data_IF_314986736606
#
_entry.id   IF_314986736606
#
_cell.length_a   1.000
_cell.length_b   1.000
_cell.length_c   1.000
_cell.angle_alpha   90.00
_cell.angle_beta   90.00
_cell.angle_gamma   90.00
#
_symmetry.space_group_name_H-M   'P 1'
#
loop_
_entity.id
_entity.type
_entity.pdbx_description
1 polymer ?
#
# COMPACT_ATOMS: atom_id res chain seq x y z
N UNK A 1 10.27 7.00 -20.54
CA UNK A 1 9.36 6.29 -19.38
C UNK A 1 7.79 7.38 -19.44
N UNK A 2 7.05 6.97 -19.48
CA UNK A 2 5.78 7.34 -18.62
C UNK A 2 5.42 7.06 -17.37
N UNK A 3 6.21 7.85 -16.37
CA UNK A 3 5.86 8.09 -15.21
C UNK A 3 4.38 7.78 -14.49
N UNK A 4 3.74 7.73 -13.23
CA UNK A 4 2.56 7.64 -13.08
C UNK A 4 2.46 9.03 -12.65
N UNK A 5 1.28 9.19 -13.31
CA UNK A 5 0.36 10.76 -13.14
C UNK A 5 -0.37 10.19 -12.25
N UNK A 6 -1.57 11.72 -11.45
CA UNK A 6 -2.62 11.10 -10.79
C UNK A 6 -3.74 10.85 -11.54
N UNK A 7 -4.08 11.12 -12.79
CA UNK A 7 -4.97 10.29 -13.60
C UNK A 7 -4.95 8.57 -13.56
N UNK A 8 -3.68 7.89 -14.21
CA UNK A 8 -3.71 6.48 -13.86
C UNK A 8 -3.66 6.00 -12.44
N UNK A 9 -2.89 6.89 -11.26
CA UNK A 9 -3.14 7.04 -9.79
C UNK A 9 -4.67 6.32 -9.81
N UNK A 10 -5.55 7.53 -10.02
CA UNK A 10 -6.96 6.85 -9.86
C UNK A 10 -7.46 6.35 -10.63
N UNK A 11 -7.11 5.93 -11.46
CA UNK A 11 -7.87 4.51 -12.51
C UNK A 11 -7.32 3.06 -11.65
N UNK A 12 -6.46 3.35 -11.11
CA UNK A 12 -6.04 2.20 -9.74
C UNK A 12 -6.51 2.04 -9.00
N UNK A 13 -6.96 3.26 -8.34
CA UNK A 13 -7.74 3.27 -7.10
C UNK A 13 -8.97 2.53 -7.58
N UNK A 14 -9.98 3.36 -8.10
CA UNK A 14 -11.22 3.16 -8.89
C UNK A 14 -11.10 1.64 -8.89
N UNK A 15 -9.96 0.58 -9.41
CA UNK A 15 -10.09 -0.60 -10.39
C UNK A 15 -9.95 -1.48 -9.04
N UNK A 16 -9.14 -0.67 -7.75
CA UNK A 16 -8.86 -1.64 -6.22
C UNK A 16 -10.31 -1.56 -5.69
N UNK A 17 -10.94 -0.53 -5.63
CA UNK A 17 -12.32 -0.60 -4.86
C UNK A 17 -13.54 -1.49 -5.73
N UNK A 18 -13.58 -1.49 -6.90
CA UNK A 18 -14.24 -2.33 -7.70
C UNK A 18 -14.06 -3.80 -7.58
N UNK A 19 -12.69 -4.42 -7.11
CA UNK A 19 -12.58 -5.70 -7.17
C UNK A 19 -12.86 -6.37 -5.55
N UNK A 20 -12.60 -5.04 -4.69
CA UNK A 20 -12.97 -5.24 -3.26
C UNK A 20 -14.52 -5.34 -3.01
N UNK A 21 -15.29 -4.47 -4.23
CA UNK A 21 -16.67 -4.03 -3.49
C UNK A 21 -17.08 -3.55 -3.23
N UNK A 22 -18.60 -3.73 -2.52
CA UNK A 22 -19.15 -2.89 -1.68
C UNK A 22 -20.13 -3.33 -0.02
N UNK A 23 -19.75 -4.68 -0.46
CA UNK A 23 -20.67 -5.27 0.67
C UNK A 23 -19.47 -5.01 1.90
N UNK A 24 -18.38 -4.62 2.26
CA UNK A 24 -17.75 -4.37 3.56
C UNK A 24 -16.81 -3.19 3.50
N UNK A 25 -16.31 -2.27 4.82
CA UNK A 25 -15.66 -1.36 4.97
C UNK A 25 -14.06 -1.53 4.11
N UNK A 26 -13.63 -0.76 3.67
CA UNK A 26 -11.81 -1.06 3.25
C UNK A 26 -10.88 0.53 3.66
N UNK A 27 -9.73 -0.03 3.92
CA UNK A 27 -8.99 0.83 3.96
C UNK A 27 -7.75 0.57 3.55
N UNK A 28 -7.68 1.55 2.30
CA UNK A 28 -6.56 1.60 1.49
C UNK A 28 -5.20 2.08 2.20
N UNK A 29 -4.36 1.45 2.59
CA UNK A 29 -3.24 2.57 3.31
C UNK A 29 -1.87 1.98 2.27
N UNK A 30 -1.66 3.79 2.34
CA UNK A 30 -0.77 3.93 1.62
C UNK A 30 0.82 4.45 1.94
N UNK A 31 1.58 4.66 1.12
CA UNK A 31 3.07 5.58 2.04
C UNK A 31 2.25 6.53 1.23
N UNK A 32 3.43 7.86 2.02
CA UNK A 32 3.00 9.16 1.31
C UNK A 32 3.21 9.42 0.41
N UNK A 33 2.68 9.39 -0.91
CA UNK A 33 2.47 9.22 -2.17
C UNK A 33 2.30 10.87 -2.17
N UNK A 34 3.21 11.44 -3.23
CA UNK A 34 2.85 12.91 -4.03
C UNK A 34 1.70 12.91 -4.36
N UNK A 35 0.92 12.29 -5.01
CA UNK A 35 -0.52 12.71 -5.01
C UNK A 35 -1.97 12.08 -4.07
N UNK A 36 -1.67 13.11 -2.43
CA UNK A 36 -2.66 12.42 -1.94
C UNK A 36 -4.42 13.38 -2.35
N UNK A 37 -4.10 14.28 -3.02
CA UNK A 37 -5.23 15.30 -3.51
C UNK A 37 -5.68 14.83 -4.64
N UNK A 38 -5.13 13.72 -5.22
CA UNK A 38 -5.61 13.29 -6.71
C UNK A 38 -6.77 12.47 -6.67
N UNK A 39 -6.66 11.78 -5.20
CA UNK A 39 -7.30 10.32 -5.29
C UNK A 39 -8.89 10.65 -5.21
N UNK A 40 -9.90 10.39 -5.53
CA UNK A 40 -11.73 10.77 -5.72
C UNK A 40 -12.28 9.88 -5.05
N UNK A 41 -12.91 9.38 -4.36
CA UNK A 41 -13.70 8.31 -4.12
C UNK A 41 -15.15 8.38 -3.77
N UNK A 42 -16.12 9.62 -4.43
CA UNK A 42 -16.91 10.08 -4.32
C UNK A 42 -17.50 8.71 -5.09
N UNK A 43 -18.68 8.13 -4.47
CA UNK A 43 -19.14 7.02 -4.83
C UNK A 43 -18.70 5.68 -3.93
N UNK A 44 -17.77 5.65 -3.26
CA UNK A 44 -17.33 4.89 -2.47
C UNK A 44 -16.94 5.01 -0.90
N UNK A 45 -18.12 5.28 -0.83
CA UNK A 45 -18.40 5.46 0.88
C UNK A 45 -17.91 4.45 1.91
N UNK A 46 -17.91 3.47 1.43
CA UNK A 46 -17.61 2.40 2.19
C UNK A 46 -15.86 2.06 2.13
N UNK A 47 -14.99 3.06 1.25
CA UNK A 47 -13.70 3.31 0.75
C UNK A 47 -13.14 3.80 1.61
N UNK A 48 -11.76 3.60 2.21
CA UNK A 48 -11.07 5.37 2.92
C UNK A 48 -9.62 4.81 2.26
N UNK A 49 -8.77 5.94 2.46
CA UNK A 49 -7.45 5.97 2.36
C UNK A 49 -6.66 6.68 4.00
N UNK A 50 -5.63 5.76 4.27
CA UNK A 50 -4.94 6.74 5.23
C UNK A 50 -3.43 6.54 4.39
N UNK A 51 -2.80 6.97 5.01
CA UNK A 51 -1.21 7.65 4.47
C UNK A 51 -0.29 7.20 5.82
N UNK A 52 0.56 6.40 5.56
CA UNK A 52 1.72 5.93 6.81
C UNK A 52 2.77 6.13 6.74
N UNK A 53 4.03 6.45 7.28
CA UNK A 53 5.31 6.50 6.92
C UNK A 53 6.09 5.59 6.16
N UNK A 54 6.92 5.75 5.20
CA UNK A 54 7.70 4.87 4.31
C UNK A 54 8.16 3.78 5.35
N UNK A 55 8.38 3.75 6.79
CA UNK A 55 9.67 3.05 7.44
C UNK A 55 8.17 2.07 7.75
N UNK A 56 7.07 1.89 7.77
CA UNK A 56 5.98 0.93 7.94
C UNK A 56 6.02 0.12 6.78
N UNK A 57 6.79 0.05 5.65
CA UNK A 57 6.66 -0.67 4.28
C UNK A 57 8.17 -0.80 4.21
N UNK A 58 8.81 -0.75 5.42
CA UNK A 58 10.23 -1.38 5.63
C UNK A 58 10.69 -2.53 5.21
N UNK A 59 9.80 -3.28 6.37
CA UNK A 59 9.95 -4.97 5.95
C UNK A 59 9.68 -5.47 4.89
N UNK A 60 8.58 -4.88 4.08
CA UNK A 60 8.44 -5.04 2.66
C UNK A 60 9.21 -5.04 1.75
N UNK A 61 9.61 -4.06 1.56
CA UNK A 61 11.11 -3.47 0.61
C UNK A 61 12.78 -4.10 1.08
N UNK A 62 12.27 -4.94 2.36
CA UNK A 62 13.72 -5.41 2.94
C UNK A 62 13.29 -6.55 2.65
N UNK A 63 12.42 -7.29 2.65
CA UNK A 63 12.24 -8.56 1.93
C UNK A 63 12.12 -9.02 0.56
N UNK A 64 11.81 -7.94 -0.39
CA UNK A 64 11.80 -7.56 -1.47
C UNK A 64 13.60 -7.48 -2.17
N UNK A 65 14.14 -6.84 -1.49
CA UNK A 65 15.69 -6.56 -1.46
C UNK A 65 16.74 -7.31 -0.90
N UNK A 66 16.76 -8.61 0.09
CA UNK A 66 16.79 -9.30 1.13
C UNK A 66 18.31 -9.68 0.68
N UNK A 67 18.40 -10.54 -0.75
CA UNK A 67 19.09 -11.13 -1.14
C UNK A 67 19.99 -10.68 -2.14
N UNK A 68 19.25 -10.13 -2.73
CA UNK A 68 20.42 -8.99 -4.18
C UNK A 68 20.06 -8.07 -4.62
N UNK A 69 20.35 -7.09 -5.17
CA UNK A 69 19.36 -6.53 -5.98
C UNK A 69 18.19 -6.61 -7.06
N UNK A 70 17.47 -6.58 -7.26
CA UNK A 70 16.75 -7.00 -8.30
C UNK A 70 17.09 -6.91 -9.69
N UNK A 71 17.13 -8.24 -10.78
CA UNK A 71 17.61 -7.82 -11.67
C UNK A 71 16.60 -7.90 -12.93
N UNK A 72 16.17 -6.34 -13.02
CA UNK A 72 15.15 -5.96 -13.35
C UNK A 72 13.64 -5.78 -13.67
N UNK A 73 12.67 -5.44 -14.39
CA UNK A 73 11.40 -5.69 -13.74
C UNK A 73 10.47 -6.56 -13.39
N UNK A 74 10.79 -7.75 -14.32
CA UNK A 74 10.21 -9.18 -13.90
C UNK A 74 10.73 -9.82 -12.63
N UNK A 75 11.79 -9.50 -12.46
CA UNK A 75 12.59 -10.06 -11.23
C UNK A 75 12.03 -9.34 -9.67
N UNK A 76 11.64 -7.84 -10.30
CA UNK A 76 10.92 -7.03 -9.41
C UNK A 76 10.03 -7.59 -8.73
N UNK A 77 9.19 -7.68 -9.27
CA UNK A 77 7.53 -7.73 -9.49
C UNK A 77 7.48 -9.18 -8.77
N UNK A 78 8.37 -10.47 -9.42
CA UNK A 78 7.99 -11.69 -8.79
C UNK A 78 8.25 -11.95 -7.10
N UNK A 79 9.59 -10.71 -6.81
CA UNK A 79 9.84 -10.78 -5.70
C UNK A 79 8.66 -10.27 -4.81
N UNK A 80 8.20 -8.74 -5.34
CA UNK A 80 7.02 -8.34 -4.53
C UNK A 80 5.88 -9.21 -4.75
N UNK A 81 5.47 -10.05 -5.08
CA UNK A 81 4.39 -10.88 -5.19
C UNK A 81 4.58 -12.41 -4.21
N UNK A 82 6.02 -12.88 -4.41
CA UNK A 82 6.90 -13.49 -3.31
C UNK A 82 6.79 -12.97 -1.81
N UNK A 83 7.26 -11.74 -1.33
CA UNK A 83 7.20 -11.02 -0.41
C UNK A 83 5.91 -10.77 0.25
N UNK A 84 5.05 -10.55 -0.30
CA UNK A 84 3.66 -10.39 0.00
C UNK A 84 2.74 -11.51 0.19
N UNK A 85 2.69 -12.46 -0.59
CA UNK A 85 2.44 -14.14 -0.24
C UNK A 85 2.63 -14.20 1.25
N UNK A 86 4.00 -14.19 2.06
CA UNK A 86 4.71 -14.28 2.90
C UNK A 86 3.97 -13.40 4.07
N UNK A 87 3.27 -12.46 3.88
CA UNK A 87 2.18 -11.70 4.96
C UNK A 87 1.38 -12.40 5.58
N UNK A 88 1.54 -12.55 6.44
CA UNK A 88 0.06 -13.45 7.67
C UNK A 88 -0.70 -12.00 8.17
N UNK A 89 -1.97 -12.15 8.40
CA UNK A 89 -3.00 -11.59 8.94
C UNK A 89 -2.24 -10.89 10.42
N UNK A 90 -1.27 -12.15 10.99
CA UNK A 90 -0.67 -11.46 12.11
C UNK A 90 0.57 -10.45 11.71
N UNK A 91 1.05 -10.59 11.07
CA UNK A 91 2.20 -9.82 10.52
C UNK A 91 1.73 -8.56 10.08
N UNK A 92 0.74 -8.54 9.53
CA UNK A 92 -0.04 -7.12 9.04
C UNK A 92 -0.67 -6.18 9.93
N UNK A 93 -1.70 -6.97 11.29
CA UNK A 93 -1.86 -6.76 12.45
C UNK A 93 -0.98 -5.99 13.25
N UNK A 94 0.36 -6.70 13.71
CA UNK A 94 1.17 -6.17 14.43
C UNK A 94 1.73 -4.54 13.48
N UNK A 95 1.92 -4.64 12.50
CA UNK A 95 1.93 -3.36 11.49
C UNK A 95 1.52 -2.37 11.85
N UNK A 96 0.38 -2.90 11.91
CA UNK A 96 -0.85 -1.33 12.45
C UNK A 96 -1.04 -1.43 13.87
N UNK A 97 -0.94 -1.81 14.75
CA UNK A 97 -0.60 -1.61 16.30
C UNK A 97 0.69 -0.76 16.42
N UNK A 98 2.35 -1.59 15.78
CA UNK A 98 3.03 -0.59 16.12
C UNK A 98 2.48 0.63 15.28
N UNK A 99 2.10 1.18 14.28
CA UNK A 99 1.99 1.97 13.54
C UNK A 99 0.85 3.31 14.30
N UNK A 100 -0.05 2.63 15.09
CA UNK A 100 -0.70 3.21 15.88
C UNK A 100 -0.29 4.00 17.38
N UNK A 101 0.90 3.51 17.99
CA UNK A 101 2.02 3.22 18.85
C UNK A 101 2.52 4.37 18.63
N UNK A 102 3.53 4.03 17.33
CA UNK A 102 4.35 5.41 16.89
C UNK A 102 3.22 6.83 17.02
N UNK A 103 2.17 6.46 15.53
CA UNK A 103 1.53 8.18 15.88
C UNK A 103 1.34 8.39 17.27
N UNK A 104 0.93 7.99 18.45
CA UNK A 104 0.80 7.92 19.52
C UNK A 104 1.64 8.86 20.43
N UNK A 105 3.00 8.54 19.97
CA UNK A 105 3.98 8.68 20.53
C UNK A 105 4.97 10.02 20.14
N UNK A 106 4.02 10.62 18.94
CA UNK A 106 4.37 12.14 18.11
C UNK A 106 2.92 12.56 18.53
N UNK A 107 2.26 12.46 18.98
CA UNK A 107 0.98 13.55 19.11
C UNK A 107 0.93 14.30 20.70
#
# INVERSE_FOLDING_TARGET
MTGVNGIIFQSFIEECVRIFGENENYLLVMDNVGFPHTINLEGHENSSVRYLPEEVFSLLKNRVRRESPPRGTKDLLERIIEACSHLSSVSISNYFSHCEILKSAYA
#
